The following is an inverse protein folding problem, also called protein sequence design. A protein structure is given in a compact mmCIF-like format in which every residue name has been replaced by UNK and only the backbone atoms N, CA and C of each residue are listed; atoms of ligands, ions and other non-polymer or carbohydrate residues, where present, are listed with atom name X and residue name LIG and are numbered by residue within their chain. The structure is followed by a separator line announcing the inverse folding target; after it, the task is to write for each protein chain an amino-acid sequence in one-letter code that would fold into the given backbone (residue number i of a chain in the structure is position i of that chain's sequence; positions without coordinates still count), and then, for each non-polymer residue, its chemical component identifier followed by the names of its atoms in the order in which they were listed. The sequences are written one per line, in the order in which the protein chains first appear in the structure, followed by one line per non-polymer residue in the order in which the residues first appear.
data_IF_475669746103
#
_entry.id   IF_475669746103
#
_cell.length_a   1.000
_cell.length_b   1.000
_cell.length_c   1.000
_cell.angle_alpha   90.00
_cell.angle_beta   90.00
_cell.angle_gamma   90.00
#
_symmetry.space_group_name_H-M   'P 1'
#
loop_
_entity.id
_entity.type
_entity.pdbx_description
1 polymer ?
#
# COMPACT_ATOMS: atom_id res chain seq x y z
N UNK A 1 -9.99 -19.42 -8.57
CA UNK A 1 -9.77 -19.35 -7.64
C UNK A 1 -8.08 -19.49 -7.48
N UNK A 2 -7.25 -18.76 -8.28
CA UNK A 2 -5.71 -18.48 -7.56
C UNK A 2 -5.28 -18.98 -6.21
N UNK A 3 -4.65 -19.68 -6.28
CA UNK A 3 -3.85 -20.61 -4.60
C UNK A 3 -2.91 -19.61 -3.80
N UNK A 4 -3.47 -18.23 -3.40
CA UNK A 4 -2.70 -17.08 -3.15
C UNK A 4 -1.73 -17.73 -2.02
N UNK A 5 -1.79 -18.55 -1.39
CA UNK A 5 -1.02 -19.63 -0.45
C UNK A 5 0.17 -19.74 -0.84
N UNK A 6 0.24 -20.20 -2.02
CA UNK A 6 1.57 -20.56 -2.79
C UNK A 6 2.46 -19.77 -3.21
N UNK A 7 2.20 -18.46 -3.24
CA UNK A 7 2.70 -17.28 -3.87
C UNK A 7 2.64 -16.23 -2.78
N UNK A 8 2.22 -16.23 -1.58
CA UNK A 8 2.40 -15.02 -0.67
C UNK A 8 1.76 -15.77 0.69
N UNK A 9 3.20 -15.80 1.74
CA UNK A 9 2.82 -16.60 3.20
C UNK A 9 3.35 -15.12 4.19
N UNK A 10 2.30 -15.17 5.62
CA UNK A 10 2.31 -14.16 6.55
C UNK A 10 4.26 -14.10 6.95
N UNK A 11 5.01 -14.93 7.25
CA UNK A 11 5.60 -14.63 7.06
C UNK A 11 7.25 -14.17 5.98
N UNK A 12 6.69 -13.82 4.73
CA UNK A 12 7.21 -13.42 3.76
C UNK A 12 8.40 -11.80 4.11
N UNK A 13 9.08 -11.53 3.99
CA UNK A 13 9.45 -10.04 4.08
C UNK A 13 9.00 -9.33 3.03
N UNK A 14 8.60 -7.93 3.23
CA UNK A 14 8.52 -6.74 2.30
C UNK A 14 8.65 -5.54 2.44
N UNK A 15 9.13 -4.92 1.67
CA UNK A 15 9.58 -3.42 1.62
C UNK A 15 8.56 -2.35 1.28
N UNK A 16 8.16 -1.23 2.03
CA UNK A 16 7.07 -0.34 1.27
C UNK A 16 8.05 0.63 0.75
N UNK A 17 8.00 0.86 -1.14
CA UNK A 17 8.77 2.09 -1.82
C UNK A 17 7.74 2.73 -2.29
N UNK A 18 8.30 4.37 -2.96
CA UNK A 18 7.54 5.08 -3.93
C UNK A 18 9.03 6.09 -4.43
N UNK A 19 8.63 6.37 -5.51
CA UNK A 19 9.11 6.75 -6.37
C UNK A 19 8.74 8.69 -6.26
N UNK A 20 8.92 8.75 -5.10
CA UNK A 20 8.42 10.27 -4.93
C UNK A 20 7.57 10.29 -3.48
N UNK A 21 7.19 11.61 -2.83
CA UNK A 21 6.35 11.90 -1.63
C UNK A 21 4.90 12.12 -2.41
N UNK A 22 4.05 11.23 -1.54
CA UNK A 22 2.74 11.13 -1.94
C UNK A 22 2.08 12.59 -1.08
N UNK A 23 1.44 13.31 -1.93
CA UNK A 23 0.98 14.54 -1.48
C UNK A 23 -0.39 14.86 -1.06
N UNK A 24 -1.13 15.62 -0.32
CA UNK A 24 -2.72 15.51 -0.40
C UNK A 24 -3.64 15.43 -1.38
N UNK A 25 -3.38 15.96 -2.59
CA UNK A 25 -3.37 15.89 -3.62
C UNK A 25 -3.90 14.57 -4.24
N UNK A 26 -2.85 13.66 -4.06
CA UNK A 26 -2.79 12.75 -4.52
C UNK A 26 -3.91 11.51 -3.80
N UNK A 27 -4.07 12.01 -2.09
CA UNK A 27 -5.22 10.89 -1.23
C UNK A 27 -6.56 11.66 -2.13
N UNK A 28 -7.08 12.99 -2.81
CA UNK A 28 -7.78 13.13 -3.13
C UNK A 28 -8.39 12.51 -4.34
N UNK A 29 -7.20 12.47 -5.32
CA UNK A 29 -7.01 11.33 -6.40
C UNK A 29 -7.70 10.60 -6.56
N UNK A 30 -6.91 9.41 -5.53
CA UNK A 30 -6.78 8.28 -4.78
C UNK A 30 -8.74 7.71 -4.32
N UNK A 31 -8.78 8.46 -3.52
CA UNK A 31 -10.20 8.65 -3.07
C UNK A 31 -11.65 9.10 -4.02
N UNK A 32 -11.60 9.99 -4.78
CA UNK A 32 -12.65 10.78 -5.74
C UNK A 32 -12.56 9.86 -6.79
N UNK A 33 -11.64 9.54 -6.97
CA UNK A 33 -11.39 8.47 -8.78
C UNK A 33 -11.00 7.34 -8.74
N UNK A 34 -10.31 6.68 -8.13
CA UNK A 34 -9.63 5.55 -8.26
C UNK A 34 -10.24 4.51 -6.79
N UNK A 35 -11.02 4.59 -5.89
CA UNK A 35 -11.50 4.04 -4.59
C UNK A 35 -13.07 3.50 -5.54
N UNK A 36 -13.73 4.48 -6.47
CA UNK A 36 -15.19 3.87 -7.06
C UNK A 36 -14.44 2.85 -8.33
N UNK A 37 -13.68 2.52 -9.02
CA UNK A 37 -12.98 1.63 -9.20
C UNK A 37 -12.42 0.49 -9.11
N UNK A 38 -11.61 0.45 -7.96
CA UNK A 38 -11.22 -0.70 -7.26
C UNK A 38 -11.61 -1.31 -6.03
N UNK A 39 -12.59 -0.22 -5.31
CA UNK A 39 -13.19 -0.54 -3.95
C UNK A 39 -12.43 -0.63 -3.11
N UNK A 40 -13.05 -0.18 -1.77
CA UNK A 40 -13.05 0.12 -0.57
C UNK A 40 -11.61 -0.46 0.23
N UNK A 41 -11.52 -1.89 -0.11
CA UNK A 41 -10.69 -3.02 0.14
C UNK A 41 -9.34 -2.24 -0.64
N UNK A 42 -9.08 -2.47 -1.40
CA UNK A 42 -7.86 -1.58 -2.24
C UNK A 42 -7.43 -0.31 -1.95
N UNK A 43 -8.00 0.62 -1.40
CA UNK A 43 -7.66 1.52 -1.37
C UNK A 43 -7.35 1.74 0.15
N UNK A 44 -7.93 1.26 1.12
CA UNK A 44 -7.13 0.69 2.57
C UNK A 44 -5.83 0.22 2.50
N UNK A 45 -6.31 -1.00 1.72
CA UNK A 45 -4.43 -1.29 1.50
C UNK A 45 -3.35 -0.19 1.11
N UNK A 46 -3.74 0.58 0.05
CA UNK A 46 -2.72 1.76 -0.33
C UNK A 46 -2.42 2.41 0.91
N UNK A 47 -3.40 2.98 1.77
CA UNK A 47 -3.15 3.54 2.66
C UNK A 47 -2.60 3.47 3.73
N UNK A 48 -2.41 2.31 3.74
CA UNK A 48 -2.07 1.10 4.99
C UNK A 48 -0.23 0.90 4.81
N UNK A 49 -0.39 1.10 3.25
CA UNK A 49 1.39 1.25 2.63
C UNK A 49 1.82 2.43 2.43
N UNK A 50 1.04 3.06 2.38
CA UNK A 50 1.80 4.54 2.41
C UNK A 50 2.00 5.02 3.62
N UNK A 51 0.53 4.86 5.27
CA UNK A 51 1.37 4.97 6.41
C UNK A 51 2.75 4.04 6.71
N UNK A 52 2.95 2.99 6.37
CA UNK A 52 4.23 2.65 6.39
C UNK A 52 5.53 3.38 6.10
N UNK A 53 5.30 4.15 5.07
CA UNK A 53 6.06 5.09 4.46
C UNK A 53 6.18 6.49 5.70
N UNK A 54 6.79 6.41 6.59
CA UNK A 54 6.93 7.31 7.84
C UNK A 54 7.24 8.46 6.95
N UNK A 55 6.40 9.74 7.73
CA UNK A 55 6.85 11.03 6.84
C UNK A 55 7.76 11.70 6.45
N UNK A 56 8.01 11.97 5.51
CA UNK A 56 8.68 12.51 4.29
C UNK A 56 10.03 11.24 3.90
N UNK A 57 9.64 9.80 3.69
CA UNK A 57 10.48 9.43 3.52
C UNK A 57 9.81 8.21 2.68
N UNK A 58 10.46 7.85 1.31
CA UNK A 58 10.34 7.19 0.58
C UNK A 58 10.68 5.57 0.33
N UNK A 59 11.27 5.41 1.86
CA UNK A 59 11.83 4.09 1.90
C UNK A 59 11.08 3.42 3.08
N UNK A 60 10.83 2.65 3.10
CA UNK A 60 10.20 1.59 4.93
C UNK A 60 10.77 0.65 5.16
N UNK A 61 10.87 0.23 6.72
CA UNK A 61 11.48 -0.54 6.80
C UNK A 61 11.10 -2.64 6.30
N UNK A 62 12.05 -3.06 6.19
CA UNK A 62 11.47 -4.75 6.14
C UNK A 62 10.44 -5.36 7.03
N UNK A 63 9.81 -5.50 6.49
CA UNK A 63 8.52 -5.79 7.77
C UNK A 63 8.01 -7.25 7.22
N UNK A 64 6.94 -8.41 7.99
CA UNK A 64 6.22 -9.30 7.35
C UNK A 64 4.89 -9.03 7.78
N UNK A 65 4.36 -9.33 6.91
CA UNK A 65 2.85 -9.40 6.68
C UNK A 65 1.62 -9.96 7.56
N UNK A 66 2.71 -9.90 9.38
CA UNK A 66 1.82 -10.12 10.41
C UNK A 66 0.88 -9.09 11.49
#
# INVERSE_FOLDING_TARGET
MSNYWKDLLPVDPYVVKSCGLLQDLDRQIVTLLYQPLIGSFSFSLFLTLWGELEQNRVWGKSSTHR
#
